data_IF_234478969533
#
_entry.id   IF_234478969533
#
_cell.length_a   1.000
_cell.length_b   1.000
_cell.length_c   1.000
_cell.angle_alpha   90.00
_cell.angle_beta   90.00
_cell.angle_gamma   90.00
#
_symmetry.space_group_name_H-M   'P 1'
#
loop_
_entity.id
_entity.type
_entity.pdbx_description
1 polymer ?
#
# COMPACT_ATOMS: atom_id res chain seq x y z
N UNK A 1 -2.44 -5.89 24.71
CA UNK A 1 -2.18 -5.76 23.61
C UNK A 1 -3.20 -6.05 22.32
N UNK A 2 -4.01 -5.31 21.39
CA UNK A 2 -4.25 -6.03 20.32
C UNK A 2 -3.83 -7.02 19.10
N UNK A 3 -4.08 -7.83 18.85
CA UNK A 3 -3.64 -8.58 17.86
C UNK A 3 -3.45 -7.20 16.90
N UNK A 4 -2.17 -7.63 16.19
CA UNK A 4 -1.50 -6.92 14.74
C UNK A 4 -1.66 -7.63 13.76
N UNK A 5 -1.94 -8.19 13.80
CA UNK A 5 -1.54 -9.84 12.78
C UNK A 5 -2.64 -9.33 11.43
N UNK A 6 -4.15 -9.08 12.15
CA UNK A 6 -4.94 -8.54 11.09
C UNK A 6 -5.42 -7.03 11.86
N UNK A 7 -5.27 -5.78 11.09
CA UNK A 7 -5.70 -5.04 12.04
C UNK A 7 -6.79 -3.95 10.76
N UNK A 8 -8.08 -3.77 11.57
CA UNK A 8 -8.75 -3.14 10.16
C UNK A 8 -9.44 -1.45 11.55
N UNK A 9 -9.47 -0.53 10.41
CA UNK A 9 -10.47 0.51 11.22
C UNK A 9 -12.09 0.45 11.72
N UNK A 10 -12.87 -0.37 11.37
CA UNK A 10 -14.20 -1.37 11.29
C UNK A 10 -13.56 -2.52 11.99
N UNK A 11 -14.25 -3.13 13.29
CA UNK A 11 -14.86 -4.43 13.33
C UNK A 11 -15.75 -4.36 11.90
N UNK A 12 -15.82 -6.20 11.81
CA UNK A 12 -16.65 -6.53 11.07
C UNK A 12 -17.51 -6.80 11.49
N UNK A 13 -18.84 -5.98 10.49
CA UNK A 13 -20.01 -6.03 11.22
C UNK A 13 -20.50 -7.37 10.12
N UNK A 14 -20.23 -8.17 10.98
CA UNK A 14 -21.20 -9.39 10.59
C UNK A 14 -22.33 -9.06 9.24
N UNK A 15 -22.78 -9.17 8.50
CA UNK A 15 -23.20 -8.98 7.22
C UNK A 15 -24.51 -9.72 7.48
N UNK A 16 -25.34 -9.21 8.43
CA UNK A 16 -26.95 -9.41 8.90
C UNK A 16 -27.62 -9.65 6.90
N UNK A 17 -27.59 -11.50 6.88
CA UNK A 17 -28.67 -11.67 6.14
C UNK A 17 -29.63 -11.45 6.81
N UNK A 18 -30.43 -10.53 5.95
CA UNK A 18 -32.22 -10.14 6.32
C UNK A 18 -32.57 -11.39 6.01
N UNK A 19 -33.13 -12.42 6.55
CA UNK A 19 -34.67 -13.16 6.30
C UNK A 19 -35.79 -12.45 5.94
N UNK A 20 -36.12 -12.54 4.61
CA UNK A 20 -37.25 -11.89 4.01
C UNK A 20 -38.49 -12.66 4.59
N UNK A 21 -39.52 -12.28 5.38
CA UNK A 21 -40.52 -13.24 6.07
C UNK A 21 -42.16 -11.50 6.47
N UNK A 22 -42.58 -11.29 5.27
CA UNK A 22 -44.20 -10.73 4.94
C UNK A 22 -44.16 -9.78 5.80
N UNK A 23 -44.45 -8.38 4.79
CA UNK A 23 -45.15 -7.70 5.05
C UNK A 23 -45.46 -6.31 5.82
N UNK A 24 -45.98 -5.10 5.97
CA UNK A 24 -47.01 -4.36 4.99
C UNK A 24 -46.02 -2.88 5.14
N UNK A 25 -46.29 -2.11 4.00
CA UNK A 25 -46.41 -0.28 4.25
C UNK A 25 -45.19 -0.04 4.33
N UNK A 26 -44.68 1.07 3.09
CA UNK A 26 -44.20 3.01 3.60
C UNK A 26 -42.45 2.75 2.79
N UNK A 27 -41.99 3.14 1.52
CA UNK A 27 -41.22 3.36 1.28
C UNK A 27 -40.35 2.74 0.77
N UNK A 28 -39.95 2.05 -0.70
CA UNK A 28 -38.78 1.54 -0.99
C UNK A 28 -37.60 2.50 -1.00
N UNK A 29 -37.20 2.81 -0.10
CA UNK A 29 -35.29 2.78 -0.19
C UNK A 29 -34.92 1.38 -0.58
N UNK A 30 -34.24 1.76 -2.05
CA UNK A 30 -33.67 0.56 -2.52
C UNK A 30 -32.19 0.54 -2.04
N UNK A 31 -31.95 -1.36 -1.61
CA UNK A 31 -31.01 -1.68 -0.49
C UNK A 31 -29.69 -1.13 -1.23
N UNK A 32 -29.43 -0.72 -2.49
CA UNK A 32 -28.67 0.01 -3.01
C UNK A 32 -27.64 1.52 -2.75
N UNK A 33 -28.53 1.58 -1.43
CA UNK A 33 -27.85 3.22 -0.85
C UNK A 33 -27.41 2.82 0.68
N UNK A 34 -27.20 2.12 0.61
CA UNK A 34 -26.49 1.27 1.65
C UNK A 34 -25.21 1.09 1.17
N UNK A 35 -24.45 1.55 -0.01
CA UNK A 35 -23.14 1.79 0.08
C UNK A 35 -22.55 2.80 0.85
N UNK A 36 -22.33 2.60 1.65
CA UNK A 36 -21.16 3.12 2.27
C UNK A 36 -20.92 4.16 2.59
N UNK A 37 -21.68 5.09 3.21
CA UNK A 37 -20.90 6.58 3.95
C UNK A 37 -19.68 6.09 4.02
N UNK A 38 -18.62 6.02 3.07
CA UNK A 38 -17.14 6.10 3.10
C UNK A 38 -16.84 7.01 4.46
N UNK A 39 -16.59 7.06 5.39
CA UNK A 39 -16.01 7.80 6.32
C UNK A 39 -14.47 7.49 5.87
N UNK A 40 -14.31 8.80 4.85
CA UNK A 40 -12.59 9.16 4.89
C UNK A 40 -11.82 8.64 6.08
N UNK A 41 -11.50 7.55 5.91
CA UNK A 41 -10.45 7.06 7.24
C UNK A 41 -9.44 8.35 7.83
N UNK A 42 -9.08 8.87 8.43
CA UNK A 42 -7.72 9.70 9.06
C UNK A 42 -7.94 10.38 7.88
N UNK A 43 -8.99 11.83 7.37
CA UNK A 43 -8.89 12.33 6.23
C UNK A 43 -8.32 13.45 6.45
N UNK A 44 -6.84 13.65 7.34
CA UNK A 44 -5.95 14.27 7.19
C UNK A 44 -4.38 13.90 7.47
N UNK A 45 -4.53 12.59 7.81
CA UNK A 45 -3.34 11.72 7.49
C UNK A 45 -2.21 12.02 5.97
N UNK A 46 -1.50 12.57 6.31
CA UNK A 46 -0.49 12.54 5.24
C UNK A 46 1.05 11.77 5.30
N UNK A 47 1.30 11.10 6.16
CA UNK A 47 2.25 10.57 6.78
C UNK A 47 2.13 9.50 7.49
N UNK A 48 1.97 7.99 7.02
CA UNK A 48 2.25 7.01 7.92
C UNK A 48 3.02 5.94 8.29
N UNK A 49 3.63 6.53 9.73
CA UNK A 49 5.18 5.76 9.81
C UNK A 49 5.29 4.32 10.56
N UNK A 50 5.53 3.09 10.25
CA UNK A 50 5.28 2.11 11.04
C UNK A 50 6.64 1.56 11.37
N UNK A 51 7.05 1.50 12.49
CA UNK A 51 8.58 1.33 12.74
C UNK A 51 8.33 -0.31 13.65
N UNK A 52 9.42 -1.14 13.59
CA UNK A 52 9.28 -2.65 14.40
C UNK A 52 8.12 -3.18 14.96
N UNK A 53 7.33 -3.09 13.89
CA UNK A 53 6.10 -4.40 14.15
C UNK A 53 5.80 -5.63 13.53
N UNK A 54 6.62 -6.33 14.43
CA UNK A 54 7.02 -7.47 14.43
C UNK A 54 5.78 -8.49 14.25
N UNK A 55 4.32 -7.82 14.72
CA UNK A 55 2.98 -8.62 14.17
C UNK A 55 2.24 -8.45 13.55
N UNK A 56 2.69 -7.79 12.64
CA UNK A 56 2.16 -6.98 11.22
C UNK A 56 2.42 -7.89 10.28
N UNK A 57 1.41 -8.35 9.74
CA UNK A 57 1.27 -8.90 8.53
C UNK A 57 0.45 -8.22 7.30
N UNK A 58 -0.39 -7.31 7.46
CA UNK A 58 -1.11 -6.86 6.66
C UNK A 58 -1.15 -5.92 7.03
N UNK A 59 -1.70 -4.97 6.19
CA UNK A 59 -2.04 -3.60 5.74
C UNK A 59 -3.78 -3.71 5.52
N UNK A 60 -4.64 -3.03 6.10
CA UNK A 60 -6.06 -2.72 5.89
C UNK A 60 -6.31 -2.08 4.35
N UNK A 61 -6.85 -2.78 3.48
CA UNK A 61 -7.00 -2.05 2.27
C UNK A 61 -8.20 -0.89 2.34
N UNK A 62 -8.73 0.00 3.29
CA UNK A 62 -9.57 0.47 3.62
C UNK A 62 -8.46 1.83 3.55
N UNK A 63 -6.88 1.24 4.64
CA UNK A 63 -5.99 2.49 4.52
C UNK A 63 -5.54 2.75 3.51
N UNK A 64 -5.14 2.03 1.96
CA UNK A 64 -5.58 2.50 0.68
C UNK A 64 -5.94 3.06 0.36
N UNK A 65 -7.46 2.89 0.49
CA UNK A 65 -8.44 3.57 -0.35
C UNK A 65 -9.29 4.36 -0.04
N UNK A 66 -9.59 5.04 1.18
CA UNK A 66 -10.10 5.84 1.89
C UNK A 66 -8.94 7.10 2.70
N UNK A 67 -7.67 6.82 2.33
CA UNK A 67 -7.27 7.79 3.20
C UNK A 67 -6.45 8.71 2.00
N UNK A 68 -7.72 9.27 1.45
CA UNK A 68 -6.88 10.06 -0.19
C UNK A 68 -6.09 10.57 -0.07
N UNK A 69 -5.58 11.62 1.40
CA UNK A 69 -4.81 12.52 1.80
C UNK A 69 -3.06 12.08 2.12
N UNK A 70 -3.13 10.65 1.92
CA UNK A 70 -1.56 10.06 2.33
C UNK A 70 -0.59 10.38 1.22
N UNK A 71 0.58 10.91 1.31
CA UNK A 71 1.53 11.32 1.11
C UNK A 71 2.80 10.19 1.03
N UNK A 72 2.60 10.13 2.31
CA UNK A 72 4.61 9.37 2.44
C UNK A 72 4.02 8.38 2.96
N UNK A 73 4.25 7.32 3.00
CA UNK A 73 4.13 5.65 3.95
C UNK A 73 5.90 5.40 4.20
N UNK A 74 5.90 4.89 5.57
CA UNK A 74 7.31 4.62 6.01
C UNK A 74 7.28 3.47 6.53
N UNK A 75 7.80 2.28 6.19
CA UNK A 75 7.64 1.09 6.95
C UNK A 75 9.52 0.29 6.96
N UNK A 76 9.62 0.62 8.18
CA UNK A 76 11.24 0.29 9.12
C UNK A 76 10.70 -1.22 9.55
N UNK A 77 11.77 -1.98 9.76
CA UNK A 77 11.46 -3.15 10.57
C UNK A 77 10.31 -4.06 10.67
N UNK A 78 9.43 -4.03 9.68
CA UNK A 78 8.00 -4.71 9.59
C UNK A 78 8.90 -6.24 8.94
N UNK A 79 8.63 -7.42 9.83
CA UNK A 79 9.46 -8.26 8.77
C UNK A 79 8.69 -9.32 8.83
N UNK A 80 7.03 -9.24 9.30
CA UNK A 80 6.24 -9.80 8.90
C UNK A 80 5.51 -9.78 8.09
N UNK A 81 5.69 -8.23 7.13
CA UNK A 81 4.91 -7.74 6.26
C UNK A 81 4.79 -7.73 5.05
N UNK A 82 4.69 -8.66 4.18
CA UNK A 82 4.50 -9.18 2.96
C UNK A 82 4.36 -8.36 2.07
N UNK A 83 3.65 -7.44 1.96
CA UNK A 83 2.87 -6.63 0.77
C UNK A 83 2.45 -5.90 1.34
N UNK A 84 2.87 -4.83 0.30
CA UNK A 84 1.89 -3.11 -0.28
C UNK A 84 1.69 -3.09 -1.55
N UNK A 85 0.03 -3.14 -1.32
CA UNK A 85 -0.92 -3.02 -2.42
C UNK A 85 -2.21 -2.34 -2.16
N UNK A 86 -2.42 -1.65 -3.09
CA UNK A 86 -3.89 -0.82 -3.07
C UNK A 86 -3.62 0.32 -2.45
N UNK A 87 -2.92 1.12 -2.46
CA UNK A 87 -2.69 2.52 -2.26
C UNK A 87 -2.56 3.38 -3.45
N UNK A 88 -4.18 3.62 -4.38
CA UNK A 88 -4.06 4.71 -5.55
C UNK A 88 -3.87 6.25 -4.87
N UNK A 89 -3.87 6.46 -3.53
CA UNK A 89 -3.79 7.63 -3.05
C UNK A 89 -2.54 8.86 -2.70
N UNK A 90 -1.78 6.85 -2.45
CA UNK A 90 -0.35 7.51 -1.93
C UNK A 90 0.79 8.12 -3.35
N UNK A 91 1.02 9.60 -3.12
CA UNK A 91 1.60 10.51 -4.29
C UNK A 91 2.82 11.03 -4.24
N UNK A 92 4.10 10.28 -3.14
CA UNK A 92 4.86 11.11 -2.61
C UNK A 92 5.93 10.30 -2.61
N UNK A 93 5.96 9.29 -1.21
CA UNK A 93 7.08 8.86 -1.03
C UNK A 93 6.69 6.96 -0.50
N UNK A 94 7.12 6.64 -0.81
CA UNK A 94 7.31 4.65 -0.14
C UNK A 94 8.75 4.77 0.37
N UNK A 95 8.75 4.60 1.56
CA UNK A 95 10.17 4.01 2.09
C UNK A 95 9.93 2.47 2.50
N UNK A 96 10.70 1.74 2.39
CA UNK A 96 10.54 0.34 2.70
C UNK A 96 12.02 0.17 3.51
N UNK A 97 12.51 -0.18 4.91
CA UNK A 97 13.75 -0.01 5.30
C UNK A 97 13.73 -1.19 6.46
N UNK A 98 14.72 -2.64 5.91
CA UNK A 98 14.58 -3.49 6.98
C UNK A 98 13.35 -4.23 7.01
N UNK A 99 12.71 -4.83 5.98
CA UNK A 99 11.65 -5.22 5.76
C UNK A 99 12.33 -6.54 5.07
N UNK A 100 12.19 -7.74 6.38
CA UNK A 100 12.80 -8.43 5.75
C UNK A 100 11.70 -9.45 5.08
N UNK A 101 10.43 -9.76 5.18
CA UNK A 101 9.33 -10.49 5.00
C UNK A 101 8.67 -9.47 3.39
N UNK A 102 9.37 -8.59 3.00
CA UNK A 102 8.88 -8.12 2.17
C UNK A 102 8.83 -8.01 0.85
N UNK A 103 8.01 -9.10 0.18
CA UNK A 103 7.76 -9.99 -0.95
C UNK A 103 7.10 -9.08 -2.25
N UNK A 104 6.24 -8.29 -2.12
CA UNK A 104 5.35 -7.37 -3.16
C UNK A 104 5.46 -6.13 -2.50
N UNK A 105 5.38 -5.42 -4.16
CA UNK A 105 4.97 -3.85 -3.91
C UNK A 105 4.25 -3.42 -5.10
N UNK A 106 2.73 -3.42 -5.40
CA UNK A 106 1.65 -3.43 -6.29
C UNK A 106 0.72 -2.18 -6.10
N UNK A 107 0.19 -1.53 -7.21
CA UNK A 107 -0.80 -0.84 -7.48
C UNK A 107 -0.59 0.57 -6.53
N UNK A 108 0.22 1.39 -6.76
CA UNK A 108 0.52 2.70 -6.35
C UNK A 108 0.86 3.15 -7.46
N UNK A 109 0.06 3.80 -8.21
CA UNK A 109 -0.20 5.04 -9.66
C UNK A 109 0.40 5.97 -9.53
N UNK A 110 0.28 6.76 -8.07
CA UNK A 110 0.46 8.07 -7.85
C UNK A 110 1.99 7.99 -7.18
N UNK A 111 2.66 7.28 -6.86
CA UNK A 111 3.95 7.38 -5.81
C UNK A 111 5.05 7.83 -7.26
N UNK A 112 5.42 8.44 -6.37
CA UNK A 112 6.75 9.49 -7.30
C UNK A 112 8.08 8.98 -6.65
N UNK A 113 8.48 8.63 -5.40
CA UNK A 113 9.54 8.33 -5.04
C UNK A 113 9.71 6.89 -4.24
N UNK A 114 10.57 5.67 -4.44
CA UNK A 114 10.78 4.91 -3.96
C UNK A 114 12.03 4.77 -3.48
N UNK A 115 11.99 4.03 -2.00
CA UNK A 115 13.39 4.02 -1.05
C UNK A 115 13.22 2.43 -0.54
N UNK A 116 14.19 1.50 -1.24
CA UNK A 116 13.98 0.27 -0.39
C UNK A 116 15.74 -0.06 -0.51
N UNK A 117 15.56 -0.52 1.09
CA UNK A 117 16.80 -1.20 1.65
C UNK A 117 16.65 -2.09 2.33
N UNK A 118 17.28 -3.26 2.87
CA UNK A 118 17.40 -3.91 3.49
C UNK A 118 15.69 -5.53 3.35
N UNK A 119 15.75 -5.11 2.24
CA UNK A 119 14.33 -5.76 1.43
C UNK A 119 14.44 -7.55 1.13
N UNK A 120 15.53 -8.32 1.16
CA UNK A 120 16.13 -9.46 0.48
C UNK A 120 14.79 -10.23 -0.20
N UNK A 121 13.58 -10.64 -0.05
CA UNK A 121 12.70 -11.50 -0.09
C UNK A 121 11.93 -10.49 -1.34
N UNK A 122 12.16 -8.84 -1.82
CA UNK A 122 11.64 -8.02 -2.23
C UNK A 122 11.26 -8.56 -4.21
N UNK A 123 10.47 -9.60 -4.57
CA UNK A 123 11.10 -9.72 -6.01
C UNK A 123 9.64 -8.91 -6.90
N UNK A 124 8.93 -8.70 -6.04
CA UNK A 124 7.91 -7.79 -7.18
C UNK A 124 7.45 -6.64 -7.06
N UNK A 125 7.65 -5.74 -7.86
CA UNK A 125 7.82 -4.10 -7.68
C UNK A 125 6.67 -4.13 -8.99
N UNK A 126 5.19 -3.58 -9.14
CA UNK A 126 4.59 -3.19 -10.39
C UNK A 126 3.61 -1.99 -10.29
N UNK A 127 3.52 -1.77 -10.93
CA UNK A 127 2.03 -0.70 -11.12
C UNK A 127 2.49 0.77 -10.40
N UNK A 128 3.57 0.86 -10.24
CA UNK A 128 4.04 2.24 -10.46
C UNK A 128 4.24 3.18 -11.20
N UNK A 129 2.91 3.81 -11.55
CA UNK A 129 3.02 4.50 -13.12
C UNK A 129 3.46 6.02 -12.92
N UNK A 130 3.57 6.19 -11.56
CA UNK A 130 3.96 7.99 -11.65
C UNK A 130 5.16 8.16 -11.31
N UNK A 131 6.03 6.88 -11.22
CA UNK A 131 7.41 6.75 -10.33
C UNK A 131 8.27 7.43 -11.12
N UNK A 132 9.34 8.43 -10.28
CA UNK A 132 10.10 9.10 -10.64
C UNK A 132 11.72 8.63 -10.36
N UNK A 133 11.54 8.81 -9.00
CA UNK A 133 12.79 8.27 -8.61
C UNK A 133 13.06 7.04 -7.86
N UNK A 134 13.19 6.24 -7.95
CA UNK A 134 14.16 4.98 -7.33
C UNK A 134 15.34 4.63 -6.30
N UNK A 135 15.35 4.94 -5.22
CA UNK A 135 16.20 4.72 -4.23
C UNK A 135 16.95 3.23 -3.62
N UNK A 136 18.23 2.54 -4.12
CA UNK A 136 17.98 1.49 -3.87
C UNK A 136 19.23 1.41 -2.60
N UNK A 137 18.88 0.54 -1.63
CA UNK A 137 20.29 0.21 -0.66
C UNK A 137 21.27 -0.24 -1.67
N UNK A 138 22.80 -0.47 -1.08
CA UNK A 138 23.87 -1.45 -1.53
C UNK A 138 23.35 -3.19 -1.68
N UNK A 139 22.66 -3.10 -0.79
CA UNK A 139 22.19 -4.49 0.07
C UNK A 139 21.48 -4.70 -1.23
N UNK A 140 20.69 -4.36 -2.02
CA UNK A 140 19.06 -4.98 -2.97
C UNK A 140 19.68 -5.21 -4.09
N UNK A 141 20.78 -5.17 -4.69
CA UNK A 141 21.51 -4.97 -6.04
C UNK A 141 21.11 -6.29 -6.53
N UNK A 142 21.36 -7.35 -6.65
CA UNK A 142 20.89 -8.76 -6.17
C UNK A 142 19.35 -8.51 -7.12
N UNK A 143 18.60 -8.51 -5.91
CA UNK A 143 17.09 -9.03 -5.44
C UNK A 143 16.61 -7.74 -6.67
N UNK A 144 17.16 -6.38 -7.16
CA UNK A 144 16.23 -5.17 -7.61
C UNK A 144 16.70 -5.80 -9.23
N UNK A 145 17.80 -6.40 -9.61
CA UNK A 145 17.66 -6.88 -10.58
C UNK A 145 16.48 -7.45 -11.52
N UNK A 146 16.01 -8.24 -11.05
CA UNK A 146 15.00 -8.66 -11.10
C UNK A 146 13.20 -8.00 -11.52
N UNK A 147 13.35 -6.93 -11.16
CA UNK A 147 12.22 -6.27 -10.74
C UNK A 147 12.51 -4.73 -11.84
N UNK A 148 13.59 -3.88 -11.58
CA UNK A 148 13.78 -2.73 -11.74
C UNK A 148 13.64 -2.28 -13.29
N UNK A 149 14.20 -3.64 -14.09
CA UNK A 149 14.11 -3.57 -15.99
C UNK A 149 12.94 -3.47 -15.95
N UNK A 150 11.96 -4.35 -15.57
CA UNK A 150 10.06 -4.15 -15.76
C UNK A 150 9.64 -2.66 -15.24
N UNK A 151 10.29 -1.73 -14.59
CA UNK A 151 9.67 -0.49 -13.90
C UNK A 151 10.64 0.29 -14.72
N UNK A 152 11.75 0.04 -15.44
CA UNK A 152 12.30 1.04 -16.54
C UNK A 152 11.56 1.17 -17.75
N UNK A 153 10.97 -0.10 -18.03
CA UNK A 153 10.54 0.01 -19.66
C UNK A 153 8.96 0.46 -19.25
N UNK A 154 8.62 0.02 -17.87
CA UNK A 154 6.81 0.61 -18.04
C UNK A 154 6.63 2.28 -17.58
N UNK A 155 7.93 2.81 -17.38
CA UNK A 155 8.23 4.30 -17.12
C UNK A 155 8.58 4.89 -18.50
N UNK A 156 9.34 4.35 -19.19
CA UNK A 156 9.78 4.61 -20.83
C UNK A 156 8.55 4.47 -21.46
N UNK A 157 7.45 3.24 -21.69
CA UNK A 157 6.70 3.67 -22.04
C UNK A 157 5.29 5.09 -21.85
N UNK A 158 5.28 5.33 -20.84
CA UNK A 158 4.14 6.20 -20.20
C UNK A 158 5.01 7.42 -20.29
N UNK A 159 5.98 7.83 -20.01
CA UNK A 159 6.97 9.17 -20.25
C UNK A 159 7.54 9.55 -20.92
N UNK A 160 8.27 8.22 -21.49
CA UNK A 160 9.09 8.44 -23.28
C UNK A 160 10.65 9.13 -22.69
N UNK A 161 10.88 8.77 -21.15
CA UNK A 161 12.23 9.39 -20.40
C UNK A 161 12.55 7.89 -19.69
N UNK A 162 14.28 8.09 -19.47
CA UNK A 162 14.58 6.70 -18.40
C UNK A 162 13.85 7.18 -16.85
N UNK A 163 14.05 6.21 -16.11
CA UNK A 163 13.74 6.51 -14.84
C UNK A 163 15.12 6.45 -13.42
N UNK A 164 14.71 7.54 -13.06
CA UNK A 164 15.84 7.89 -12.19
C UNK A 164 16.68 6.71 -10.91
N UNK A 165 17.68 6.09 -11.66
CA UNK A 165 17.95 4.99 -9.89
C UNK A 165 18.89 5.29 -9.31
N UNK A 166 18.96 5.27 -8.17
CA UNK A 166 20.29 5.77 -7.47
C UNK A 166 20.65 4.99 -6.51
N UNK A 167 21.74 5.21 -5.94
CA UNK A 167 22.38 3.94 -4.98
C UNK A 167 22.33 4.84 -3.29
N UNK A 168 21.76 3.96 -2.55
CA UNK A 168 21.51 4.94 -1.27
C UNK A 168 22.77 4.30 -0.06
N UNK A 169 23.81 5.41 0.02
CA UNK A 169 24.91 5.05 0.64
C UNK A 169 24.23 4.44 1.96
N UNK A 170 24.53 3.56 2.85
CA UNK A 170 24.17 3.29 4.31
C UNK A 170 25.28 4.19 5.44
N UNK A 171 25.85 4.94 5.65
CA UNK A 171 26.28 5.32 6.79
C UNK A 171 26.73 4.23 8.03
#
# INVERSE_FOLDING_TARGET
MPNWEEWSFFEEVEEFVVDEGTKDGASETRPEDAKSARLSLLPRLVMLRLEYCPKLRTLPRQLGEDTTNLKMLKLIGTNNLKAVEDFPHLADLLLIEKCEGMERISNLPQVTKLHVHGCPNLSHVEGLGSLQQLWLGEDMQEVSSHWVPGLQEQHQRLHGEDLDVYTLSTS
#
